data_IF_689557291973
#
_entry.id   IF_689557291973
#
_cell.length_a   1.000
_cell.length_b   1.000
_cell.length_c   1.000
_cell.angle_alpha   90.00
_cell.angle_beta   90.00
_cell.angle_gamma   90.00
#
_symmetry.space_group_name_H-M   'P 1'
#
loop_
_entity.id
_entity.type
_entity.pdbx_description
1 polymer ?
#
# COMPACT_ATOMS: atom_id res chain seq x y z
N UNK A 1 17.56 0.84 -28.47
CA UNK A 1 16.23 0.86 -28.40
C UNK A 1 15.46 2.42 -29.00
N UNK A 2 15.25 2.36 -29.98
CA UNK A 2 14.37 4.12 -30.74
C UNK A 2 13.16 3.86 -30.74
N UNK A 3 12.37 5.30 -29.97
CA UNK A 3 11.27 5.11 -29.74
C UNK A 3 10.69 6.46 -31.31
N UNK A 4 9.94 5.76 -32.33
CA UNK A 4 9.85 6.58 -33.52
C UNK A 4 8.68 7.46 -33.56
N UNK A 5 7.69 6.66 -32.64
CA UNK A 5 6.15 7.20 -32.21
C UNK A 5 5.95 6.75 -31.09
N UNK A 6 5.02 7.48 -30.21
CA UNK A 6 4.62 7.19 -28.82
C UNK A 6 3.43 7.37 -28.66
N UNK A 7 2.03 6.85 -28.72
CA UNK A 7 0.84 7.22 -28.57
C UNK A 7 0.46 6.98 -26.99
N UNK A 8 1.14 6.51 -26.24
CA UNK A 8 1.33 5.91 -24.68
C UNK A 8 1.02 4.58 -24.60
N UNK A 9 0.73 3.98 -25.44
CA UNK A 9 0.63 2.49 -25.28
C UNK A 9 1.23 1.70 -26.66
N UNK A 10 1.60 2.20 -27.63
CA UNK A 10 2.07 1.85 -28.79
C UNK A 10 3.81 2.41 -29.09
N UNK A 11 4.73 1.91 -29.09
CA UNK A 11 5.84 2.56 -29.18
C UNK A 11 6.14 1.93 -30.63
N UNK A 12 6.75 2.48 -31.53
CA UNK A 12 7.23 1.72 -33.31
C UNK A 12 8.88 1.63 -32.71
N UNK A 13 9.44 0.70 -32.28
CA UNK A 13 10.87 0.38 -32.02
C UNK A 13 11.34 -0.08 -33.08
N UNK A 14 12.49 1.07 -33.17
CA UNK A 14 13.72 0.37 -33.83
C UNK A 14 15.33 0.13 -32.07
N UNK A 15 15.97 -1.09 -32.80
CA UNK A 15 16.75 -1.22 -32.27
C UNK A 15 17.95 -0.52 -32.58
N UNK A 16 18.49 -0.01 -31.59
CA UNK A 16 19.92 0.48 -31.22
C UNK A 16 21.27 -0.18 -30.77
N UNK A 17 22.31 0.00 -31.02
CA UNK A 17 23.46 -0.19 -30.38
C UNK A 17 24.32 0.97 -29.78
N UNK A 18 23.66 2.14 -30.13
CA UNK A 18 23.93 3.19 -29.10
C UNK A 18 23.09 3.33 -27.37
N UNK A 19 24.44 2.77 -27.07
CA UNK A 19 23.87 2.88 -25.55
C UNK A 19 23.88 4.32 -24.94
N UNK A 20 24.45 5.05 -25.43
CA UNK A 20 23.55 6.67 -25.09
C UNK A 20 22.79 7.02 -25.58
N UNK A 21 22.12 6.48 -26.92
CA UNK A 21 20.76 7.11 -27.22
C UNK A 21 19.59 6.26 -26.28
N UNK A 22 20.11 5.10 -26.19
CA UNK A 22 18.93 3.90 -25.26
C UNK A 22 19.27 4.66 -23.45
N UNK A 23 20.35 5.01 -23.36
CA UNK A 23 20.35 5.60 -21.67
C UNK A 23 19.22 7.02 -21.51
N UNK A 24 19.53 7.77 -22.79
CA UNK A 24 18.61 9.05 -23.05
C UNK A 24 17.28 9.07 -22.32
N UNK A 25 16.43 7.70 -23.37
CA UNK A 25 15.31 7.56 -23.32
C UNK A 25 14.72 7.46 -21.87
N UNK A 26 15.85 6.60 -20.96
CA UNK A 26 15.04 6.77 -19.59
C UNK A 26 14.76 7.77 -18.38
N UNK A 27 14.23 7.50 -17.89
CA UNK A 27 13.56 8.26 -16.63
C UNK A 27 14.70 9.11 -15.94
N UNK A 28 15.66 8.25 -14.91
CA UNK A 28 16.06 8.51 -13.75
C UNK A 28 17.75 8.20 -14.47
N UNK A 29 18.66 9.00 -13.98
CA UNK A 29 19.97 9.00 -14.10
C UNK A 29 20.77 7.66 -13.71
N UNK A 30 20.34 6.96 -11.94
CA UNK A 30 20.45 6.42 -11.35
C UNK A 30 19.91 4.53 -12.60
N UNK A 31 18.91 4.84 -13.02
CA UNK A 31 18.56 3.79 -14.04
C UNK A 31 18.69 3.62 -15.85
N UNK A 32 19.66 4.56 -15.61
CA UNK A 32 20.91 4.38 -17.01
C UNK A 32 21.67 3.95 -17.22
N UNK A 33 22.37 3.12 -16.05
CA UNK A 33 23.39 2.76 -15.40
C UNK A 33 23.32 1.11 -16.12
N UNK A 34 24.72 0.39 -16.86
CA UNK A 34 24.58 -0.61 -17.57
C UNK A 34 25.78 -1.77 -17.07
N UNK A 35 25.69 -2.51 -16.90
CA UNK A 35 26.40 -3.80 -16.91
C UNK A 35 27.04 -4.55 -18.45
N UNK A 36 28.46 -4.58 -18.47
CA UNK A 36 28.79 -6.05 -19.48
C UNK A 36 28.49 -7.67 -19.15
N UNK A 37 28.73 -8.42 -19.87
CA UNK A 37 29.12 -9.72 -19.43
C UNK A 37 30.57 -9.92 -18.58
N UNK A 38 31.48 -9.32 -18.11
CA UNK A 38 32.53 -9.08 -17.55
C UNK A 38 32.65 -8.36 -16.11
N UNK A 39 30.95 -7.45 -15.76
CA UNK A 39 31.01 -6.91 -15.07
C UNK A 39 31.22 -5.77 -15.02
N UNK A 40 31.99 -5.05 -16.11
CA UNK A 40 32.36 -3.92 -16.06
C UNK A 40 31.08 -2.75 -16.15
N UNK A 41 31.26 -2.04 -15.63
CA UNK A 41 30.31 -0.88 -15.63
C UNK A 41 29.88 0.13 -16.28
N UNK A 42 29.27 0.49 -17.36
CA UNK A 42 28.69 1.58 -18.63
C UNK A 42 28.23 2.49 -17.58
N UNK A 43 28.63 3.56 -17.80
CA UNK A 43 27.56 4.81 -17.02
C UNK A 43 27.90 5.73 -17.83
N UNK A 44 27.02 6.24 -19.31
CA UNK A 44 27.20 6.72 -19.99
C UNK A 44 26.66 8.72 -19.87
N UNK A 45 26.23 8.61 -18.67
CA UNK A 45 24.88 9.93 -18.70
C UNK A 45 25.66 10.15 -16.99
N UNK A 46 26.80 9.69 -16.14
CA UNK A 46 27.01 10.11 -15.07
C UNK A 46 26.35 9.36 -13.91
N UNK A 47 25.52 8.60 -14.00
CA UNK A 47 24.62 8.38 -13.32
C UNK A 47 24.87 7.44 -11.54
N UNK A 48 26.16 6.91 -12.03
CA UNK A 48 26.67 6.26 -10.80
C UNK A 48 27.10 7.07 -9.45
N UNK A 49 27.33 8.49 -9.68
CA UNK A 49 27.51 9.19 -8.78
C UNK A 49 26.29 9.94 -8.00
N UNK A 50 25.09 9.87 -9.13
CA UNK A 50 23.94 10.09 -8.40
C UNK A 50 23.13 8.62 -8.04
N UNK A 51 23.75 7.33 -7.95
CA UNK A 51 23.44 5.86 -7.37
C UNK A 51 24.02 6.14 -5.80
N UNK A 52 25.17 6.68 -6.36
CA UNK A 52 26.07 6.59 -4.63
C UNK A 52 25.84 7.60 -3.81
N UNK A 53 25.57 8.73 -4.47
CA UNK A 53 24.90 9.69 -3.52
C UNK A 53 23.33 9.85 -3.21
N UNK A 54 22.66 8.44 -3.51
CA UNK A 54 21.06 8.05 -3.22
C UNK A 54 19.69 9.01 -3.82
N UNK A 55 20.84 10.07 -4.79
CA UNK A 55 20.01 10.57 -5.58
C UNK A 55 18.97 10.28 -6.27
N UNK A 56 17.86 10.74 -6.93
CA UNK A 56 16.93 10.42 -7.57
C UNK A 56 16.42 11.06 -8.66
N UNK A 57 17.21 11.75 -9.94
CA UNK A 57 17.55 13.05 -10.61
C UNK A 57 17.19 12.43 -12.05
N UNK A 58 15.96 13.60 -12.88
CA UNK A 58 15.76 13.23 -14.28
C UNK A 58 16.89 13.17 -14.97
N UNK A 59 16.87 12.77 -15.95
CA UNK A 59 17.89 12.42 -17.20
C UNK A 59 17.73 13.98 -18.22
N UNK A 60 18.77 14.74 -17.92
CA UNK A 60 18.42 16.11 -18.99
C UNK A 60 17.18 16.71 -18.17
N UNK A 61 16.10 17.78 -19.26
CA UNK A 61 15.26 18.21 -18.29
C UNK A 61 13.96 17.36 -17.96
N UNK A 62 13.63 17.62 -16.68
CA UNK A 62 12.44 17.23 -16.00
C UNK A 62 11.48 17.61 -16.61
N UNK A 63 10.61 18.24 -17.10
CA UNK A 63 9.72 19.16 -17.27
C UNK A 63 9.20 18.32 -18.88
N UNK A 64 10.32 18.03 -19.80
CA UNK A 64 10.39 17.37 -20.50
C UNK A 64 9.87 15.71 -20.66
N UNK A 65 10.70 15.16 -19.73
CA UNK A 65 10.74 13.59 -19.63
C UNK A 65 9.48 13.69 -19.27
N UNK A 66 8.50 14.26 -17.97
CA UNK A 66 7.66 14.17 -17.44
C UNK A 66 6.46 14.16 -18.68
N UNK A 67 6.82 15.32 -19.58
CA UNK A 67 5.47 15.62 -21.15
C UNK A 67 5.68 14.21 -21.86
N UNK A 68 6.59 13.19 -21.92
CA UNK A 68 6.35 12.47 -22.68
C UNK A 68 5.62 11.02 -21.97
N UNK A 69 6.06 11.40 -20.54
CA UNK A 69 4.97 10.00 -20.34
C UNK A 69 4.60 10.56 -18.59
N UNK A 70 3.75 10.92 -18.27
CA UNK A 70 3.26 11.35 -16.92
C UNK A 70 3.08 10.66 -15.89
N UNK A 71 3.31 9.33 -16.11
CA UNK A 71 3.77 8.09 -15.16
C UNK A 71 5.23 8.39 -14.29
N UNK A 72 6.06 9.12 -15.20
CA UNK A 72 7.10 9.64 -14.57
C UNK A 72 7.32 10.36 -13.24
N UNK A 73 6.22 11.00 -13.00
CA UNK A 73 5.92 12.07 -11.92
C UNK A 73 5.99 10.73 -9.99
N UNK A 74 4.93 9.54 -10.65
CA UNK A 74 4.28 8.46 -9.47
C UNK A 74 6.09 7.59 -9.24
N UNK A 75 6.81 7.27 -10.43
CA UNK A 75 8.48 6.74 -10.84
C UNK A 75 9.25 7.38 -9.83
N UNK A 76 9.29 8.88 -10.03
CA UNK A 76 9.97 10.06 -9.01
C UNK A 76 9.74 9.55 -7.58
N UNK A 77 8.64 9.87 -7.35
CA UNK A 77 8.38 9.45 -6.04
C UNK A 77 8.59 7.79 -5.29
N UNK A 78 8.44 7.11 -6.26
CA UNK A 78 8.18 5.53 -5.98
C UNK A 78 10.32 5.26 -6.08
N UNK A 79 10.83 5.94 -6.85
CA UNK A 79 12.36 5.59 -6.78
C UNK A 79 13.02 5.89 -5.57
N UNK A 80 12.18 7.10 -5.45
CA UNK A 80 13.26 7.85 -4.18
C UNK A 80 12.40 7.00 -3.18
N UNK A 81 11.62 7.12 -2.57
CA UNK A 81 11.36 5.73 -1.46
C UNK A 81 12.08 4.52 -1.53
N UNK A 82 12.56 4.16 -2.78
CA UNK A 82 12.87 2.98 -2.72
C UNK A 82 14.91 2.98 -2.67
N UNK A 83 15.28 3.86 -3.26
CA UNK A 83 16.49 4.02 -3.05
C UNK A 83 17.25 5.30 -2.79
N UNK A 84 16.42 6.07 -2.63
CA UNK A 84 16.65 8.07 -1.90
C UNK A 84 16.95 8.10 -0.49
N UNK A 85 17.91 8.85 -0.18
CA UNK A 85 18.55 9.14 0.66
C UNK A 85 17.05 10.02 1.57
N UNK A 86 16.55 9.61 2.61
CA UNK A 86 15.86 10.51 3.03
C UNK A 86 16.00 12.16 3.74
N UNK A 87 17.37 11.86 4.45
CA UNK A 87 18.34 13.11 4.97
C UNK A 87 18.02 13.81 4.10
N UNK A 88 18.84 13.97 2.73
CA UNK A 88 18.57 14.92 2.12
C UNK A 88 17.42 15.33 0.86
N UNK A 89 16.56 14.74 1.10
CA UNK A 89 15.28 14.42 0.59
C UNK A 89 15.19 14.89 -1.17
N UNK A 90 14.20 15.23 -1.56
CA UNK A 90 13.58 14.90 -2.87
C UNK A 90 14.78 15.74 -3.84
N UNK A 91 15.21 15.51 -4.86
CA UNK A 91 16.21 16.46 -5.95
C UNK A 91 14.91 17.70 -6.32
N UNK A 92 15.17 18.74 -6.12
CA UNK A 92 14.47 20.31 -6.12
C UNK A 92 14.17 20.55 -7.47
N UNK A 93 14.40 20.34 -8.33
CA UNK A 93 14.12 20.71 -10.07
C UNK A 93 13.23 20.00 -10.41
N UNK A 94 13.07 18.45 -10.08
CA UNK A 94 12.39 17.30 -10.01
C UNK A 94 11.05 16.85 -9.48
N UNK A 95 11.50 17.41 -8.18
CA UNK A 95 10.05 17.51 -7.06
C UNK A 95 9.34 19.07 -7.76
N UNK A 96 10.00 19.84 -8.17
CA UNK A 96 9.62 21.19 -8.86
C UNK A 96 8.72 21.17 -10.01
N UNK A 97 8.97 19.90 -11.27
CA UNK A 97 8.79 19.78 -12.37
C UNK A 97 7.48 18.81 -12.37
N UNK A 98 7.58 17.91 -11.05
CA UNK A 98 6.25 16.64 -10.72
C UNK A 98 5.43 17.86 -10.16
N UNK A 99 5.05 18.89 -9.63
CA UNK A 99 4.60 19.23 -8.78
C UNK A 99 3.64 20.53 -10.11
N UNK A 100 4.48 21.02 -10.67
CA UNK A 100 3.84 21.44 -11.95
C UNK A 100 3.07 20.71 -12.97
N UNK A 101 3.55 19.86 -13.70
CA UNK A 101 3.09 18.72 -14.03
C UNK A 101 1.89 17.66 -13.41
N UNK A 102 1.52 17.99 -12.36
CA UNK A 102 0.69 16.80 -12.00
C UNK A 102 -0.30 16.87 -12.19
N UNK A 103 -0.91 17.71 -13.27
CA UNK A 103 -2.24 17.79 -13.91
C UNK A 103 -2.03 16.60 -14.97
N UNK A 104 -1.16 16.62 -15.71
CA UNK A 104 -1.02 15.59 -16.93
C UNK A 104 -1.36 14.50 -16.28
N UNK A 105 -1.34 13.86 -14.81
CA UNK A 105 -1.98 12.58 -15.07
C UNK A 105 -3.19 12.18 -15.31
N UNK A 106 -3.74 13.33 -15.19
CA UNK A 106 -5.53 12.79 -15.54
C UNK A 106 -5.28 11.84 -16.86
N UNK A 107 -4.72 11.97 -17.58
CA UNK A 107 -4.76 11.22 -19.15
C UNK A 107 -3.93 9.45 -18.63
N UNK A 108 -3.41 9.21 -17.34
CA UNK A 108 -2.80 8.21 -17.03
C UNK A 108 -4.08 6.72 -17.34
N UNK A 109 -3.57 5.35 -17.61
CA UNK A 109 -4.53 4.40 -17.59
C UNK A 109 -4.35 4.37 -16.24
N UNK A 110 -5.94 4.07 -15.02
CA UNK A 110 -5.90 3.47 -14.34
C UNK A 110 -4.81 2.31 -13.21
N UNK A 111 -4.76 1.57 -14.06
CA UNK A 111 -3.74 0.23 -14.04
C UNK A 111 -2.19 0.36 -13.25
N UNK A 112 -2.14 1.67 -14.54
CA UNK A 112 -0.30 2.01 -14.43
C UNK A 112 -0.36 2.78 -13.41
N UNK A 113 -1.11 3.71 -12.85
CA UNK A 113 -1.47 4.00 -11.35
C UNK A 113 -1.55 3.50 -10.41
N UNK A 114 -2.36 2.83 -10.47
CA UNK A 114 -2.36 1.58 -9.25
C UNK A 114 -1.21 0.69 -9.29
N UNK A 115 -0.39 0.34 -10.16
CA UNK A 115 0.88 -0.56 -10.31
C UNK A 115 1.89 -0.05 -9.61
N UNK A 116 1.56 1.53 -10.10
CA UNK A 116 3.00 2.29 -9.27
C UNK A 116 2.65 2.83 -8.33
N UNK A 117 1.62 3.08 -7.30
CA UNK A 117 1.15 3.25 -6.40
C UNK A 117 1.16 2.24 -5.33
N UNK A 118 1.65 0.85 -5.84
CA UNK A 118 1.37 -0.23 -4.77
C UNK A 118 2.79 -0.54 -4.84
N UNK A 119 3.87 -0.69 -6.02
CA UNK A 119 5.09 -0.12 -5.71
C UNK A 119 5.65 0.75 -4.98
N UNK A 120 5.41 1.73 -4.80
CA UNK A 120 5.57 3.22 -4.04
C UNK A 120 5.23 2.33 -2.60
N UNK A 121 4.17 2.16 -2.08
CA UNK A 121 3.67 1.80 -0.89
C UNK A 121 4.41 0.56 -0.22
N UNK A 122 5.08 -0.25 -0.96
CA UNK A 122 6.00 -1.38 -0.60
C UNK A 122 7.21 -1.15 -0.33
N UNK A 123 7.42 0.38 -0.34
CA UNK A 123 8.83 0.70 -0.32
C UNK A 123 8.88 0.38 1.44
N UNK A 124 10.47 -0.13 1.60
CA UNK A 124 10.89 -0.10 3.76
C UNK A 124 9.83 1.20 4.20
N UNK A 125 10.07 2.59 3.36
CA UNK A 125 9.43 3.05 4.21
C UNK A 125 8.97 4.30 3.24
N UNK A 126 7.85 4.76 2.86
CA UNK A 126 7.20 5.29 2.16
C UNK A 126 6.46 6.48 1.92
N UNK A 127 6.73 6.75 3.51
CA UNK A 127 6.08 8.25 4.19
C UNK A 127 6.64 9.32 3.49
N UNK A 128 8.02 9.63 3.66
CA UNK A 128 8.18 10.48 3.46
C UNK A 128 8.18 11.39 1.56
N UNK A 129 7.82 10.06 0.68
CA UNK A 129 7.65 10.33 -0.32
C UNK A 129 6.25 10.47 -0.88
N UNK A 130 5.47 9.69 0.22
CA UNK A 130 3.91 10.08 0.01
C UNK A 130 3.29 11.89 1.06
N UNK A 131 4.37 12.16 1.91
CA UNK A 131 4.15 13.72 2.75
C UNK A 131 4.38 14.48 1.36
N UNK A 132 5.48 14.16 0.64
CA UNK A 132 5.82 15.05 -0.77
C UNK A 132 5.36 14.56 -1.41
N UNK A 133 4.26 13.86 -1.60
CA UNK A 133 2.90 13.80 -2.98
C UNK A 133 1.92 14.43 -2.49
N UNK A 134 1.66 14.86 -0.87
CA UNK A 134 0.83 15.59 -0.45
C UNK A 134 0.64 16.99 -0.52
N UNK A 135 2.06 17.62 -0.43
CA UNK A 135 2.34 18.84 -0.64
C UNK A 135 2.87 19.15 -1.45
N UNK A 136 3.04 18.38 -2.78
CA UNK A 136 2.83 18.89 -3.85
C UNK A 136 1.30 18.50 -4.64
N UNK A 137 0.71 18.89 -5.22
CA UNK A 137 -0.79 18.33 -6.11
C UNK A 137 -1.10 16.78 -6.47
N UNK A 138 -0.02 15.79 -6.50
CA UNK A 138 -0.09 15.06 -6.82
C UNK A 138 -0.68 13.78 -6.42
N UNK A 139 -0.63 13.73 -4.67
CA UNK A 139 -1.37 12.78 -4.09
C UNK A 139 -2.94 13.13 -4.19
N UNK A 140 -3.62 14.37 -4.34
CA UNK A 140 -4.60 14.78 -4.48
C UNK A 140 -4.93 14.03 -5.90
N UNK A 141 -4.15 14.30 -6.87
CA UNK A 141 -4.50 13.90 -8.67
C UNK A 141 -5.07 12.08 -8.14
N UNK A 142 -3.83 11.09 -7.39
CA UNK A 142 -4.40 9.67 -7.66
C UNK A 142 -5.91 9.42 -6.57
N UNK A 143 -5.31 9.70 -5.59
CA UNK A 143 -6.28 9.85 -4.05
C UNK A 143 -7.04 10.99 -3.46
N UNK A 144 -7.82 11.16 -3.99
CA UNK A 144 -8.65 12.15 -3.46
C UNK A 144 -9.43 12.26 -1.79
N UNK A 145 -8.51 13.35 -0.72
CA UNK A 145 -9.58 12.94 0.12
C UNK A 145 -8.57 11.94 0.98
N UNK A 146 -6.89 11.56 0.56
CA UNK A 146 -6.03 10.80 1.25
C UNK A 146 -5.61 11.60 2.22
N UNK A 147 -4.75 11.40 3.51
CA UNK A 147 -4.21 12.04 4.73
C UNK A 147 -2.92 11.22 4.52
N UNK A 148 -1.53 11.70 4.81
CA UNK A 148 -0.39 11.41 4.16
C UNK A 148 -0.13 10.78 5.80
N UNK A 149 -0.76 11.69 7.11
CA UNK A 149 0.29 11.94 8.13
C UNK A 149 0.34 10.87 9.27
N UNK A 150 -0.86 9.50 9.08
CA UNK A 150 -0.97 8.15 9.88
C UNK A 150 0.01 7.55 9.64
N UNK A 151 0.72 8.08 8.09
CA UNK A 151 1.43 6.64 7.07
C UNK A 151 2.55 6.29 7.65
N UNK A 152 3.86 7.37 8.53
CA UNK A 152 4.76 7.43 9.58
C UNK A 152 4.75 6.52 10.48
N UNK A 153 3.33 6.83 11.38
CA UNK A 153 3.08 6.21 12.25
C UNK A 153 2.55 4.53 11.96
N UNK A 154 2.08 4.56 11.15
CA UNK A 154 1.96 3.34 10.79
C UNK A 154 3.06 2.31 10.29
N UNK A 155 4.13 2.99 9.56
CA UNK A 155 5.60 2.48 9.55
C UNK A 155 6.21 2.14 10.20
N UNK A 156 6.30 3.27 11.63
CA UNK A 156 6.90 2.77 12.64
C UNK A 156 6.61 1.72 13.63
N UNK A 157 4.78 1.25 13.38
CA UNK A 157 4.63 0.32 14.43
C UNK A 157 4.57 -1.47 13.71
N UNK A 158 4.92 -1.09 12.07
CA UNK A 158 4.92 -2.13 11.30
C UNK A 158 6.44 -2.81 11.84
N UNK A 159 7.25 -1.25 12.15
CA UNK A 159 8.89 -2.19 12.90
C UNK A 159 8.71 -2.54 13.83
N UNK A 160 8.21 -1.76 14.77
CA UNK A 160 7.86 -2.64 16.34
C UNK A 160 6.81 -3.76 16.73
N UNK A 161 6.20 -4.16 15.86
CA UNK A 161 5.14 -5.64 15.63
C UNK A 161 6.48 -6.31 14.52
N UNK A 162 7.59 -6.18 13.79
CA UNK A 162 7.89 -7.10 12.79
C UNK A 162 7.20 -7.42 12.17
N UNK A 163 6.05 -6.52 11.27
CA UNK A 163 5.21 -6.88 10.35
C UNK A 163 6.18 -6.35 9.03
N UNK A 164 6.22 -6.99 8.48
CA UNK A 164 6.37 -6.56 6.47
C UNK A 164 5.83 -5.53 5.79
N UNK A 165 6.50 -5.20 5.08
CA UNK A 165 5.39 -3.75 4.53
C UNK A 165 4.14 -4.48 3.55
N UNK A 166 3.40 -3.70 3.65
CA UNK A 166 1.61 -4.39 3.38
C UNK A 166 1.25 -3.05 2.15
N UNK A 167 1.14 -2.73 1.31
CA UNK A 167 0.98 -1.94 0.06
C UNK A 167 -0.85 -1.92 0.78
N UNK A 168 -1.58 -2.59 0.48
CA UNK A 168 -2.77 -2.61 1.12
C UNK A 168 -3.29 -2.31 2.43
N UNK A 169 -2.57 -2.37 3.26
CA UNK A 169 -2.74 -1.72 5.01
C UNK A 169 -2.23 -0.43 4.75
N UNK A 170 -0.96 -0.09 4.36
CA UNK A 170 -0.71 1.59 4.09
C UNK A 170 -1.77 2.07 3.02
N UNK A 171 -2.02 1.47 1.95
CA UNK A 171 -3.18 2.37 1.41
C UNK A 171 -4.71 2.29 2.27
N UNK A 172 -4.83 1.30 3.66
CA UNK A 172 -6.02 2.02 3.89
C UNK A 172 -5.77 2.73 4.95
N UNK A 173 -4.65 3.41 5.54
CA UNK A 173 -4.08 4.12 6.53
C UNK A 173 -3.99 5.70 5.34
N UNK A 174 -3.94 5.50 4.44
CA UNK A 174 -4.11 6.70 3.78
C UNK A 174 -6.00 7.00 3.22
N UNK A 175 -6.81 6.56 3.87
CA UNK A 175 -7.71 6.52 3.16
C UNK A 175 -8.21 7.08 1.00
N UNK A 176 -8.95 7.88 1.38
CA UNK A 176 -8.97 8.55 -0.24
C UNK A 176 -10.29 7.82 -0.86
N UNK A 177 -10.79 8.51 -1.16
CA UNK A 177 -11.87 8.38 -2.08
C UNK A 177 -12.09 7.24 -3.16
N UNK A 178 -12.65 6.53 -3.62
CA UNK A 178 -13.01 5.57 -4.52
C UNK A 178 -11.49 4.95 -4.90
N UNK A 179 -10.58 4.41 -4.00
CA UNK A 179 -9.46 4.09 -3.82
C UNK A 179 -9.35 2.59 -5.02
N UNK A 180 -10.55 1.56 -4.47
CA UNK A 180 -10.19 0.28 -5.30
C UNK A 180 -10.60 0.66 -7.43
N UNK A 181 -12.22 1.64 -7.39
CA UNK A 181 -11.72 1.42 -8.80
C UNK A 181 -10.96 2.68 -9.68
N UNK A 182 -10.18 3.61 -8.81
CA UNK A 182 -9.60 4.87 -8.76
C UNK A 182 -7.83 3.67 -9.12
N UNK A 183 -6.97 2.78 -8.67
CA UNK A 183 -6.25 2.11 -8.50
C UNK A 183 -6.52 0.84 -9.65
N UNK A 184 -7.57 0.34 -9.64
CA UNK A 184 -8.37 -0.61 -10.44
C UNK A 184 -7.31 -2.34 -9.68
N UNK A 185 -7.78 -1.87 -8.47
CA UNK A 185 -7.47 -3.54 -7.47
C UNK A 185 -8.28 -4.38 -8.06
N UNK A 186 -7.82 -5.75 -8.08
CA UNK A 186 -8.49 -6.62 -8.21
C UNK A 186 -9.60 -7.49 -7.39
N UNK A 187 -10.33 -7.94 -7.21
CA UNK A 187 -11.62 -8.03 -6.63
C UNK A 187 -11.24 -8.32 -5.03
N UNK A 188 -10.26 -9.49 -4.60
CA UNK A 188 -9.39 -9.75 -3.75
C UNK A 188 -9.05 -8.61 -2.83
N UNK A 189 -8.31 -7.77 -3.68
CA UNK A 189 -7.77 -6.77 -2.72
C UNK A 189 -8.70 -5.61 -2.39
N UNK A 190 -9.56 -5.24 -3.42
CA UNK A 190 -10.89 -4.43 -2.74
C UNK A 190 -11.47 -5.06 -1.71
N UNK A 191 -11.72 -6.47 -1.81
CA UNK A 191 -12.64 -7.09 -0.11
C UNK A 191 -11.68 -6.83 0.67
N UNK A 192 -10.43 -6.72 0.35
CA UNK A 192 -9.39 -6.70 1.96
C UNK A 192 -9.12 -5.26 2.19
N UNK A 193 -9.52 -4.74 1.51
CA UNK A 193 -9.04 -2.79 1.55
C UNK A 193 -10.00 -2.43 2.26
N UNK A 194 -11.08 -2.96 1.94
CA UNK A 194 -12.43 -2.46 2.10
C UNK A 194 -12.78 -3.21 3.85
N UNK A 195 -12.25 -4.76 4.30
CA UNK A 195 -12.56 -5.14 5.46
C UNK A 195 -11.32 -4.75 6.26
N UNK A 196 -10.32 -4.30 6.16
CA UNK A 196 -9.13 -3.42 6.67
C UNK A 196 -9.61 -1.53 7.16
N UNK A 197 -10.41 -1.21 6.17
CA UNK A 197 -10.94 0.30 6.37
C UNK A 197 -12.18 -0.03 7.43
N UNK A 198 -12.97 -0.94 7.31
CA UNK A 198 -14.30 -1.22 8.13
C UNK A 198 -13.54 -1.42 9.63
N UNK A 199 -12.97 -2.43 9.72
CA UNK A 199 -12.39 -2.77 11.14
C UNK A 199 -11.62 -2.04 11.74
N UNK A 200 -11.18 -0.47 10.97
CA UNK A 200 -10.83 0.49 11.65
C UNK A 200 -12.05 1.62 12.39
N UNK A 201 -12.79 1.52 12.25
CA UNK A 201 -14.06 2.06 12.67
C UNK A 201 -14.94 0.92 13.37
N UNK A 202 -14.60 -0.07 13.43
CA UNK A 202 -15.24 -1.45 14.27
C UNK A 202 -14.63 -1.42 15.96
N UNK A 203 -15.76 -1.74 16.52
CA UNK A 203 -15.57 -1.72 17.79
C UNK A 203 -15.39 -3.11 18.70
N UNK A 204 -14.85 -4.02 17.32
CA UNK A 204 -14.53 -5.29 17.84
C UNK A 204 -13.33 -5.34 18.23
N UNK A 205 -13.19 -6.50 19.52
CA UNK A 205 -11.99 -6.14 20.30
C UNK A 205 -11.10 -7.49 19.51
N UNK A 206 -9.77 -7.25 19.72
CA UNK A 206 -8.45 -7.90 19.00
C UNK A 206 -8.83 -9.10 18.85
N UNK A 207 -9.38 -9.84 19.73
CA UNK A 207 -9.59 -11.74 19.74
C UNK A 207 -10.70 -12.06 19.01
N UNK A 208 -11.71 -11.23 19.23
CA UNK A 208 -12.57 -10.98 18.18
C UNK A 208 -12.47 -11.20 16.50
N UNK A 209 -11.86 -9.58 16.33
CA UNK A 209 -11.30 -9.86 14.73
C UNK A 209 -10.16 -10.76 14.59
N UNK A 210 -9.58 -11.82 15.52
CA UNK A 210 -8.89 -12.45 15.34
C UNK A 210 -9.47 -13.77 14.99
N UNK A 211 -11.03 -13.98 15.73
CA UNK A 211 -11.82 -15.09 15.42
C UNK A 211 -12.10 -15.02 13.91
N UNK A 212 -12.46 -13.66 13.91
CA UNK A 212 -13.61 -13.90 12.78
C UNK A 212 -12.60 -14.01 11.47
N UNK A 213 -11.67 -13.33 11.55
CA UNK A 213 -10.88 -12.65 10.18
C UNK A 213 -9.31 -13.19 10.22
N UNK A 214 -8.70 -14.04 11.28
CA UNK A 214 -7.65 -14.23 11.44
C UNK A 214 -6.42 -13.37 11.82
N UNK A 215 -5.76 -13.55 12.74
CA UNK A 215 -4.57 -13.24 13.34
C UNK A 215 -3.88 -11.74 12.85
N UNK A 216 -3.57 -12.35 11.36
CA UNK A 216 -2.77 -11.22 10.43
C UNK A 216 -3.71 -10.30 10.47
N UNK A 217 -4.82 -10.47 9.68
CA UNK A 217 -5.86 -8.97 9.69
C UNK A 217 -6.46 -8.70 11.10
N UNK A 218 -6.50 -9.18 12.08
CA UNK A 218 -6.85 -8.52 13.35
C UNK A 218 -5.71 -7.79 13.94
N UNK A 219 -4.46 -8.14 13.28
CA UNK A 219 -3.07 -7.06 13.64
C UNK A 219 -3.05 -6.19 13.13
N UNK A 220 -3.36 -6.46 11.72
CA UNK A 220 -3.31 -5.07 10.32
C UNK A 220 -3.98 -4.43 11.05
N UNK A 221 -5.94 -4.67 11.48
CA UNK A 221 -6.70 -3.55 11.96
C UNK A 221 -5.88 -2.75 12.57
N UNK A 222 -5.74 -3.54 14.24
CA UNK A 222 -5.25 -2.83 15.16
C UNK A 222 -3.88 -2.10 15.20
N UNK A 223 -3.00 -1.99 13.78
CA UNK A 223 -2.22 -1.38 13.45
C UNK A 223 -2.36 -0.14 12.55
N UNK A 224 -3.32 -0.51 12.17
CA UNK A 224 -4.42 0.80 11.47
C UNK A 224 -5.47 1.73 12.71
N UNK A 225 -5.86 1.31 13.41
CA UNK A 225 -6.45 1.87 14.28
C UNK A 225 -5.35 2.45 15.30
N UNK A 226 -4.36 1.96 16.14
CA UNK A 226 -3.48 2.66 16.34
C UNK A 226 -2.69 3.98 15.52
N UNK A 227 -2.69 3.80 14.65
CA UNK A 227 -2.08 4.75 13.56
C UNK A 227 -2.55 6.19 13.27
N UNK A 228 -4.35 5.11 13.07
CA UNK A 228 -5.28 6.69 12.83
C UNK A 228 -5.78 7.36 13.93
N UNK A 229 -5.89 6.91 15.29
CA UNK A 229 -6.40 7.59 16.16
C UNK A 229 -4.83 8.14 17.36
N UNK A 230 -3.99 7.89 16.70
CA UNK A 230 -2.95 8.24 17.84
C UNK A 230 -2.77 7.46 18.94
N UNK A 231 -2.92 5.93 19.19
CA UNK A 231 -3.45 5.32 20.56
C UNK A 231 -2.41 4.18 20.54
N UNK A 232 -2.13 3.96 21.41
CA UNK A 232 -0.74 3.00 21.81
C UNK A 232 -1.36 1.34 21.38
N UNK A 233 -0.43 0.77 20.87
CA UNK A 233 -0.67 -0.81 20.65
C UNK A 233 -1.61 -1.51 21.75
N UNK A 234 -2.86 -2.59 21.50
CA UNK A 234 -3.37 -2.97 22.78
C UNK A 234 -2.30 -3.57 23.82
N UNK A 235 -2.24 -3.43 24.96
CA UNK A 235 -0.69 -4.24 26.02
C UNK A 235 -0.88 -5.74 25.77
N UNK A 236 -2.33 -6.35 25.43
CA UNK A 236 -2.22 -7.71 25.29
C UNK A 236 -2.55 -8.16 24.08
N UNK A 237 -1.99 -7.57 22.62
CA UNK A 237 -2.25 -7.75 21.78
C UNK A 237 -1.94 -9.54 20.88
N UNK A 238 -0.59 -9.72 21.59
CA UNK A 238 -0.17 -10.92 20.78
C UNK A 238 -1.26 -12.31 21.75
N UNK A 239 -1.49 -12.10 22.97
CA UNK A 239 -2.47 -13.10 23.57
C UNK A 239 -3.35 -13.21 22.96
N UNK A 240 -4.13 -11.74 22.80
CA UNK A 240 -5.51 -11.39 22.01
C UNK A 240 -5.53 -12.07 21.20
N UNK A 241 -4.88 -12.55 20.08
CA UNK A 241 -4.73 -12.65 18.77
C UNK A 241 -4.46 -13.74 18.66
N UNK A 242 -3.38 -14.94 19.81
CA UNK A 242 -3.80 -16.31 19.75
C UNK A 242 -5.12 -16.91 20.34
N UNK A 243 -5.41 -16.08 21.46
CA UNK A 243 -7.30 -16.68 22.32
C UNK A 243 -8.10 -16.55 20.92
N UNK A 244 -7.68 -15.63 20.14
CA UNK A 244 -9.46 -15.56 19.17
C UNK A 244 -8.98 -16.61 18.04
N UNK A 245 -7.42 -16.79 17.61
CA UNK A 245 -6.90 -17.89 16.68
C UNK A 245 -7.29 -19.33 16.70
N UNK A 246 -7.70 -19.41 18.24
CA UNK A 246 -7.24 -20.76 18.91
C UNK A 246 -8.96 -21.13 19.41
N UNK A 247 -9.68 -19.65 19.25
CA UNK A 247 -11.28 -19.84 19.76
C UNK A 247 -12.28 -20.69 18.68
N UNK A 248 -12.96 -21.76 19.17
CA UNK A 248 -14.00 -22.43 18.18
C UNK A 248 -15.45 -22.43 18.88
N UNK A 249 -16.46 -22.05 18.31
CA UNK A 249 -17.37 -21.71 19.16
C UNK A 249 -18.40 -23.39 19.03
N UNK A 250 -18.83 -23.48 20.34
CA UNK A 250 -18.82 -24.63 21.38
C UNK A 250 -19.87 -25.17 20.48
N UNK A 251 -21.15 -24.77 20.14
CA UNK A 251 -22.45 -24.83 19.56
C UNK A 251 -22.63 -25.17 18.15
N UNK A 252 -23.33 -26.03 17.85
CA UNK A 252 -23.59 -26.74 16.42
C UNK A 252 -24.84 -26.48 16.26
N UNK A 253 -25.50 -26.60 14.59
CA UNK A 253 -27.14 -26.18 14.49
C UNK A 253 -27.70 -27.92 15.32
N UNK A 254 -27.09 -28.90 15.26
CA UNK A 254 -27.87 -30.14 16.10
C UNK A 254 -28.28 -29.41 16.90
N UNK A 255 -27.46 -29.10 17.93
CA UNK A 255 -27.57 -28.58 19.53
C UNK A 255 -29.19 -27.88 19.82
N UNK A 256 -29.67 -27.14 18.58
CA UNK A 256 -31.08 -26.35 18.16
C UNK A 256 -31.59 -27.15 17.64
N UNK A 257 -31.48 -27.98 17.01
CA UNK A 257 -32.81 -28.80 16.35
C UNK A 257 -33.33 -29.96 17.07
N UNK A 258 -34.31 -30.30 17.22
CA UNK A 258 -35.50 -29.57 16.35
C UNK A 258 -36.33 -28.48 16.18
N UNK A 259 -36.06 -27.48 17.58
CA UNK A 259 -36.56 -26.55 18.16
C UNK A 259 -36.32 -25.49 17.58
N UNK A 260 -35.26 -25.02 16.72
CA UNK A 260 -35.17 -24.14 15.89
C UNK A 260 -34.75 -24.65 14.43
N UNK A 261 -35.05 -24.00 13.23
CA UNK A 261 -34.89 -24.45 12.21
C UNK A 261 -35.22 -23.24 10.93
N UNK A 262 -34.78 -23.04 9.80
CA UNK A 262 -34.34 -22.29 8.70
C UNK A 262 -34.16 -20.87 9.43
N UNK A 263 -34.70 -19.93 9.16
CA UNK A 263 -33.71 -18.46 9.79
C UNK A 263 -34.17 -18.44 10.92
N UNK A 264 -34.84 -19.00 11.95
CA UNK A 264 -34.23 -18.66 13.21
C UNK A 264 -33.67 -19.65 14.02
N UNK A 265 -33.09 -20.55 13.28
CA UNK A 265 -32.21 -21.41 13.73
C UNK A 265 -30.76 -20.42 13.64
N UNK A 266 -30.83 -19.80 12.00
CA UNK A 266 -29.79 -18.90 11.80
C UNK A 266 -29.60 -17.73 12.92
N UNK A 267 -30.79 -17.38 13.44
CA UNK A 267 -30.41 -16.03 14.25
C UNK A 267 -30.14 -16.73 15.66
N UNK A 268 -30.44 -17.73 16.13
CA UNK A 268 -30.00 -17.87 17.35
C UNK A 268 -28.48 -18.41 17.88
N UNK A 269 -28.15 -19.20 16.73
CA UNK A 269 -26.95 -19.66 16.45
C UNK A 269 -26.11 -18.28 16.39
N UNK A 270 -25.91 -16.92 15.80
CA UNK A 270 -25.52 -15.57 16.03
C UNK A 270 -25.75 -15.22 17.25
N UNK A 271 -27.26 -15.26 17.52
CA UNK A 271 -26.84 -14.86 19.08
C UNK A 271 -25.95 -15.41 20.33
N UNK A 272 -26.07 -16.70 19.98
CA UNK A 272 -25.03 -17.93 20.89
C UNK A 272 -23.57 -17.58 20.68
N UNK A 273 -23.30 -17.28 19.71
CA UNK A 273 -22.00 -16.88 19.13
C UNK A 273 -21.84 -15.13 19.48
N UNK A 274 -22.59 -14.20 19.39
CA UNK A 274 -22.29 -12.61 20.06
C UNK A 274 -22.43 -13.28 21.84
N UNK A 275 -23.14 -13.88 22.22
CA UNK A 275 -22.97 -14.17 23.80
C UNK A 275 -21.64 -14.64 24.20
N UNK A 276 -21.16 -15.28 23.24
CA UNK A 276 -20.09 -16.22 23.88
C UNK A 276 -18.57 -15.66 23.26
N UNK A 277 -18.40 -14.74 21.98
CA UNK A 277 -17.31 -13.92 22.06
C UNK A 277 -17.53 -12.50 23.30
N UNK A 278 -18.68 -12.17 23.82
CA UNK A 278 -18.49 -11.42 24.75
C UNK A 278 -18.16 -12.15 26.08
N UNK A 279 -17.73 -13.00 26.31
CA UNK A 279 -17.90 -13.77 27.37
C UNK A 279 -16.63 -13.77 27.37
N UNK A 280 -15.95 -13.50 26.14
CA UNK A 280 -14.17 -13.65 26.32
C UNK A 280 -13.42 -15.14 25.81
N UNK A 281 -14.88 -15.61 25.22
CA UNK A 281 -14.98 -17.16 24.48
C UNK A 281 -14.89 -18.27 25.71
N UNK A 282 -15.24 -17.80 27.06
CA UNK A 282 -14.96 -18.79 28.15
C UNK A 282 -16.12 -19.70 28.32
N UNK A 283 -17.53 -19.27 27.77
CA UNK A 283 -18.91 -19.83 28.21
C UNK A 283 -18.80 -21.39 27.35
N UNK A 284 -18.87 -22.70 27.76
CA UNK A 284 -19.09 -23.94 27.17
C UNK A 284 -20.62 -23.84 26.56
N UNK A 285 -20.60 -25.26 25.98
CA UNK A 285 -21.73 -25.02 25.25
C UNK A 285 -23.31 -25.21 26.29
N UNK A 286 -22.66 -25.98 27.17
CA UNK A 286 -23.65 -26.10 28.24
C UNK A 286 -24.28 -24.82 28.90
N UNK A 287 -23.52 -24.01 29.31
CA UNK A 287 -23.65 -22.38 29.62
C UNK A 287 -24.77 -21.81 28.42
N UNK A 288 -24.47 -22.02 26.98
CA UNK A 288 -24.99 -21.18 26.17
C UNK A 288 -26.39 -21.54 25.69
N UNK A 289 -26.45 -23.16 26.01
CA UNK A 289 -28.05 -23.65 25.85
C UNK A 289 -29.05 -23.54 26.72
N UNK A 290 -28.39 -23.49 28.41
CA UNK A 290 -28.95 -23.07 29.60
C UNK A 290 -30.24 -22.87 29.79
#
# INVERSE_FOLDING_TARGET
>A
RRDIRTDGRRADVTFTDDIVQDARRRDFTINALYAEADGTLRDPLGGFADLTARRVRFIEDAERRIREDYLRILRFFRFHAWYGDPAQGLDAEGYAACARLASGMSVLSRERVGAEMKKLLAAPDPAPAIAAMAQAPVLGQVLPGAVDAPLSVLVHLEQVVAAGPDPLRRLAVLGGEDAAPRLRLSRKEAARLALLRDGIGSTAGTAELSYRFGSETARDIELLRAATFGAPLPARLLADLALGAAAEFPVTPADLMPRYQGRALGQRLAELERRWIASGFSLGRDDLLG
#
